data_IF_758095071733
#
_entry.id   IF_758095071733
#
_cell.length_a   1.000
_cell.length_b   1.000
_cell.length_c   1.000
_cell.angle_alpha   90.00
_cell.angle_beta   90.00
_cell.angle_gamma   90.00
#
_symmetry.space_group_name_H-M   'P 1'
#
loop_
_entity.id
_entity.type
_entity.pdbx_description
1 polymer ?
#
# COMPACT_ATOMS: atom_id res chain seq x y z
N UNK A 1 0.41 17.98 13.84
CA UNK A 1 0.73 16.67 14.18
C UNK A 1 -0.40 15.67 13.63
N UNK A 2 0.30 14.68 12.76
CA UNK A 2 -0.33 13.37 12.52
C UNK A 2 0.89 12.34 12.71
N UNK A 3 0.32 11.19 13.17
CA UNK A 3 0.75 10.09 13.58
C UNK A 3 -0.25 8.54 12.90
N UNK A 4 0.56 7.95 12.96
CA UNK A 4 0.08 6.42 13.01
C UNK A 4 1.43 5.40 12.65
N UNK A 5 1.10 3.99 13.27
CA UNK A 5 2.19 2.84 12.68
C UNK A 5 1.99 2.08 11.66
N UNK A 6 2.55 1.54 11.06
CA UNK A 6 2.63 0.50 9.90
C UNK A 6 2.22 -1.09 10.65
N UNK A 7 1.28 -1.71 10.38
CA UNK A 7 1.08 -2.76 10.90
C UNK A 7 1.41 -4.00 9.89
N UNK A 8 1.85 -4.81 10.16
CA UNK A 8 2.65 -5.68 9.37
C UNK A 8 1.12 -6.73 8.99
N UNK A 9 0.91 -6.87 7.65
CA UNK A 9 -0.19 -7.69 6.51
C UNK A 9 0.32 -9.00 6.92
N UNK A 10 1.90 -9.32 6.01
CA UNK A 10 2.15 -10.18 5.48
C UNK A 10 3.04 -10.31 4.27
N UNK A 11 3.51 -11.46 3.49
CA UNK A 11 4.07 -11.21 2.45
C UNK A 11 3.06 -11.45 0.97
N UNK A 12 3.33 -10.97 0.05
CA UNK A 12 3.23 -11.21 -1.12
C UNK A 12 3.78 -12.18 -1.95
N UNK A 13 3.07 -13.73 -2.54
CA UNK A 13 4.28 -14.59 -3.00
C UNK A 13 2.95 -15.22 -4.06
N UNK A 14 3.57 -15.86 -5.06
CA UNK A 14 3.12 -16.43 -6.46
C UNK A 14 1.97 -17.93 -5.67
N UNK A 15 0.95 -17.97 -6.03
CA UNK A 15 0.76 -19.46 -5.45
C UNK A 15 1.29 -20.63 -7.22
N UNK A 16 0.49 -21.63 -6.95
CA UNK A 16 1.12 -22.76 -8.14
C UNK A 16 1.21 -22.46 -9.43
N UNK A 17 0.27 -21.69 -9.92
CA UNK A 17 -0.24 -21.04 -11.57
C UNK A 17 0.85 -19.97 -11.93
N UNK A 18 0.85 -19.14 -10.46
CA UNK A 18 1.75 -18.37 -10.70
C UNK A 18 0.96 -16.89 -10.50
N UNK A 19 -0.24 -17.07 -9.77
CA UNK A 19 -1.01 -15.84 -9.57
C UNK A 19 -0.62 -15.49 -8.21
N UNK A 20 -0.50 -14.22 -8.18
CA UNK A 20 -0.17 -13.26 -6.88
C UNK A 20 -1.29 -13.46 -5.59
N UNK A 21 -0.40 -14.35 -4.53
CA UNK A 21 -1.26 -14.46 -3.02
C UNK A 21 -1.61 -13.21 -2.50
N UNK A 22 -1.93 -12.57 -1.84
CA UNK A 22 -1.59 -11.65 -1.23
C UNK A 22 -2.63 -12.27 0.63
N UNK A 23 -1.72 -11.40 1.67
CA UNK A 23 -2.25 -12.20 2.54
C UNK A 23 -3.63 -11.29 2.80
N UNK A 24 -4.26 -12.49 3.28
CA UNK A 24 -6.15 -12.06 4.16
C UNK A 24 -6.23 -10.38 4.80
N UNK A 25 -6.98 -9.49 4.00
CA UNK A 25 -7.48 -8.81 4.88
C UNK A 25 -8.90 -8.86 5.16
N UNK A 26 -9.57 -8.55 6.10
CA UNK A 26 -11.00 -8.62 6.59
C UNK A 26 -11.52 -6.72 6.55
N UNK A 27 -10.05 -6.25 6.53
CA UNK A 27 -10.27 -4.48 7.17
C UNK A 27 -10.98 -3.68 5.96
N UNK A 28 -11.47 -2.85 6.56
CA UNK A 28 -12.12 -2.09 5.51
C UNK A 28 -11.16 -0.60 4.68
N UNK A 29 -11.64 0.52 4.96
CA UNK A 29 -11.03 1.92 4.73
C UNK A 29 -9.60 1.95 5.54
N UNK A 30 -8.29 2.19 4.31
CA UNK A 30 -7.05 2.50 5.36
C UNK A 30 -5.59 2.42 4.09
N UNK A 31 -4.79 3.21 4.78
CA UNK A 31 -4.08 2.86 4.08
C UNK A 31 -2.99 1.87 3.95
N UNK A 32 -2.26 1.24 2.70
CA UNK A 32 -1.03 -0.04 2.57
C UNK A 32 0.26 0.85 2.34
N UNK A 33 1.26 -0.23 2.54
CA UNK A 33 2.58 0.18 1.69
C UNK A 33 2.71 -1.38 1.75
N UNK A 34 3.24 -1.31 0.54
CA UNK A 34 3.94 -2.41 -0.35
C UNK A 34 5.61 -2.50 -0.29
N UNK A 35 6.49 -2.93 0.54
CA UNK A 35 7.88 -3.02 0.57
C UNK A 35 8.43 -4.04 -0.66
N UNK A 36 9.13 -3.77 -1.67
CA UNK A 36 9.84 -4.74 -2.49
C UNK A 36 11.48 -4.61 -1.90
N UNK A 37 11.91 -5.76 -1.62
CA UNK A 37 13.40 -5.77 -0.84
C UNK A 37 13.82 -7.01 -2.42
N UNK A 38 15.25 -6.54 -2.93
CA UNK A 38 15.54 -6.89 -3.81
C UNK A 38 17.33 -6.93 -3.88
N UNK A 39 18.19 -7.90 -3.17
CA UNK A 39 19.57 -7.59 -3.40
C UNK A 39 19.95 -6.52 -2.06
N UNK A 40 19.47 -6.39 -1.38
CA UNK A 40 19.16 -5.46 -0.01
C UNK A 40 19.14 -3.93 -0.30
N UNK A 41 18.10 -3.87 -1.58
CA UNK A 41 17.85 -2.79 -1.95
C UNK A 41 16.23 -2.75 -1.58
N UNK A 42 15.47 -1.27 -0.29
CA UNK A 42 14.39 -1.47 -0.55
C UNK A 42 13.25 -0.39 -1.40
N UNK A 43 12.29 -0.54 -2.07
CA UNK A 43 10.97 0.16 -2.84
C UNK A 43 9.96 -0.14 -2.05
N UNK A 44 9.22 1.14 -2.03
CA UNK A 44 7.91 1.23 -0.93
C UNK A 44 7.62 1.48 -2.06
N UNK A 45 6.34 1.28 -2.27
CA UNK A 45 4.57 1.23 -3.07
C UNK A 45 3.54 2.15 -2.01
N UNK A 46 3.15 3.25 -1.94
CA UNK A 46 2.11 3.75 -0.58
C UNK A 46 0.88 4.04 -0.98
N UNK A 47 -0.12 3.52 -0.63
CA UNK A 47 -1.85 3.57 -1.22
C UNK A 47 -2.90 4.04 -0.78
N UNK A 48 -3.87 4.43 -0.55
CA UNK A 48 -5.14 3.97 0.14
C UNK A 48 -6.06 3.57 -0.64
N UNK A 49 -6.91 3.20 0.33
CA UNK A 49 -8.64 2.56 -0.56
C UNK A 49 -9.71 2.35 0.31
N UNK A 50 -11.06 2.51 0.21
CA UNK A 50 -11.96 2.68 0.77
C UNK A 50 -12.21 1.20 1.40
N UNK A 51 -11.58 0.02 0.58
CA UNK A 51 -11.42 -1.29 1.27
C UNK A 51 -10.33 -2.06 0.98
N UNK A 52 -9.36 -2.08 1.09
CA UNK A 52 -8.20 -2.69 1.11
C UNK A 52 -8.19 -3.97 0.40
N UNK A 53 -9.35 -5.27 0.87
CA UNK A 53 -9.57 -6.33 0.40
C UNK A 53 -9.87 -5.95 -1.14
N UNK A 54 -10.92 -5.27 -1.17
CA UNK A 54 -10.90 -4.87 -3.02
C UNK A 54 -9.85 -4.55 -3.65
N UNK A 55 -9.15 -3.66 -3.17
CA UNK A 55 -7.93 -3.15 -3.75
C UNK A 55 -6.86 -4.23 -4.04
N UNK A 56 -6.29 -5.36 -2.88
CA UNK A 56 -5.39 -5.94 -3.50
C UNK A 56 -6.36 -6.81 -4.27
N UNK A 57 -7.43 -7.29 -4.39
CA UNK A 57 -8.26 -8.40 -5.19
C UNK A 57 -7.47 -7.70 -6.73
N UNK A 58 -7.97 -6.14 -6.68
CA UNK A 58 -7.67 -5.99 -8.12
C UNK A 58 -5.76 -6.14 -8.72
N UNK A 59 -4.92 -5.85 -7.28
CA UNK A 59 -3.58 -6.08 -7.91
C UNK A 59 -3.54 -7.71 -8.22
N UNK A 60 -4.16 -8.55 -7.49
CA UNK A 60 -3.92 -9.70 -7.73
C UNK A 60 -4.69 -10.23 -8.70
N UNK A 61 -5.60 -9.54 -9.66
CA UNK A 61 -6.18 -9.81 -10.75
C UNK A 61 -5.67 -9.34 -11.64
N UNK A 62 -4.84 -7.97 -11.87
CA UNK A 62 -4.31 -7.11 -13.08
C UNK A 62 -5.06 -7.02 -14.08
N UNK A 63 -7.10 -6.40 -13.68
CA UNK A 63 -7.46 -5.91 -14.84
C UNK A 63 -6.74 -4.87 -15.84
N UNK A 64 -7.06 -5.27 -17.38
CA UNK A 64 -6.23 -4.52 -17.84
C UNK A 64 -6.80 -2.97 -18.28
N UNK A 65 -7.76 -2.70 -18.15
CA UNK A 65 -9.09 -1.65 -18.16
C UNK A 65 -8.65 -0.68 -16.98
N UNK A 66 -7.77 -1.35 -15.51
CA UNK A 66 -7.36 -0.60 -14.38
C UNK A 66 -6.19 -0.51 -14.62
N UNK A 67 -5.36 0.40 -15.43
CA UNK A 67 -4.02 0.97 -15.40
C UNK A 67 -3.39 0.41 -14.34
N UNK A 68 -3.58 1.49 -13.44
CA UNK A 68 -2.69 1.23 -11.66
C UNK A 68 -2.54 -0.41 -11.66
N UNK A 69 -3.99 -1.03 -11.63
CA UNK A 69 -4.21 -2.63 -10.89
C UNK A 69 -2.96 -2.83 -11.78
N UNK A 70 -3.30 -2.99 -13.32
CA UNK A 70 -2.27 -3.86 -14.11
C UNK A 70 -1.26 -3.86 -14.10
N UNK A 71 -0.35 -2.18 -14.00
CA UNK A 71 0.71 -1.88 -13.53
C UNK A 71 1.36 -2.59 -12.13
N UNK A 72 0.78 -2.48 -11.62
CA UNK A 72 1.43 -3.15 -9.97
C UNK A 72 1.06 -4.77 -10.08
N UNK A 73 0.15 -5.32 -10.56
CA UNK A 73 0.56 -6.64 -11.10
C UNK A 73 1.40 -6.94 -11.37
N UNK A 74 2.12 -6.47 -12.67
CA UNK A 74 3.19 -7.01 -13.38
C UNK A 74 4.11 -6.31 -12.53
N UNK A 75 4.30 -5.54 -12.11
CA UNK A 75 5.37 -5.13 -11.28
C UNK A 75 5.68 -6.22 -10.15
N UNK A 76 4.46 -6.44 -9.54
CA UNK A 76 4.78 -7.22 -8.24
C UNK A 76 5.63 -8.96 -8.84
N UNK A 77 4.75 -9.35 -9.95
CA UNK A 77 4.99 -10.38 -10.62
C UNK A 77 6.59 -10.44 -11.06
N UNK A 78 6.91 -9.36 -12.02
CA UNK A 78 7.89 -9.11 -12.27
C UNK A 78 8.70 -9.42 -10.96
N UNK A 79 8.68 -8.71 -9.95
CA UNK A 79 9.86 -8.62 -8.58
C UNK A 79 10.04 -9.82 -7.93
N UNK A 80 8.85 -10.54 -7.90
CA UNK A 80 9.01 -11.85 -7.49
C UNK A 80 9.59 -12.86 -8.27
N UNK A 81 9.90 -12.75 -9.61
CA UNK A 81 10.66 -13.67 -10.39
C UNK A 81 12.07 -13.50 -10.39
N UNK A 82 12.28 -12.07 -10.16
CA UNK A 82 13.64 -11.65 -9.53
C UNK A 82 14.35 -11.88 -8.67
N UNK A 83 13.47 -13.01 -7.51
CA UNK A 83 13.49 -13.00 -6.30
C UNK A 83 13.78 -11.97 -5.26
N UNK A 84 12.64 -11.19 -5.30
CA UNK A 84 12.51 -9.85 -4.30
C UNK A 84 11.76 -10.79 -3.47
N UNK A 85 11.95 -9.96 -1.82
CA UNK A 85 10.80 -10.31 -1.30
C UNK A 85 10.00 -9.02 -0.76
N UNK A 86 8.65 -9.24 -1.13
CA UNK A 86 7.43 -8.70 -1.07
C UNK A 86 6.78 -8.65 0.21
N UNK A 87 6.75 -7.79 1.14
CA UNK A 87 5.09 -7.45 1.86
C UNK A 87 4.54 -6.70 2.26
N UNK A 88 3.09 -6.80 2.94
CA UNK A 88 2.26 -5.57 2.97
C UNK A 88 2.58 -5.40 4.49
N UNK A 89 2.24 -3.97 4.25
CA UNK A 89 1.95 -3.32 5.78
C UNK A 89 0.61 -2.46 5.15
N UNK A 90 -0.14 -1.86 6.68
CA UNK A 90 -1.13 -1.52 7.08
C UNK A 90 -1.88 -0.20 7.95
N UNK A 91 -1.97 0.24 7.53
CA UNK A 91 -2.94 1.34 8.60
C UNK A 91 -4.40 1.15 8.12
N UNK A 92 -5.03 0.85 9.43
CA UNK A 92 -6.38 0.51 9.62
C UNK A 92 -7.18 1.35 10.81
N UNK A 93 -6.09 1.64 12.03
CA UNK A 93 -6.97 2.08 13.30
C UNK A 93 -5.24 3.26 13.60
N UNK A 94 -5.39 3.45 14.92
CA UNK A 94 -4.06 3.91 15.37
C UNK A 94 -4.02 5.40 14.94
N UNK A 95 -4.50 6.02 14.18
CA UNK A 95 -4.03 7.42 13.64
C UNK A 95 -4.44 8.48 14.21
N UNK A 96 -3.40 9.19 14.97
CA UNK A 96 -3.77 10.45 15.73
C UNK A 96 -3.72 11.31 15.04
N UNK A 97 -4.34 12.56 14.60
CA UNK A 97 -4.54 13.80 14.03
C UNK A 97 -4.54 14.86 15.09
N UNK A 98 -3.55 15.84 14.93
CA UNK A 98 -3.79 17.34 15.83
C UNK A 98 -3.70 18.41 14.99
N UNK A 99 -4.36 19.27 14.88
CA UNK A 99 -4.36 20.90 14.07
C UNK A 99 -4.01 22.00 15.19
N UNK A 100 -3.11 23.12 15.05
CA UNK A 100 -3.19 23.91 16.39
C UNK A 100 -3.35 23.66 17.91
N UNK A 101 -2.99 22.22 17.98
CA UNK A 101 -2.88 21.55 19.62
C UNK A 101 -4.36 20.63 19.35
N UNK A 102 -5.45 21.13 19.16
CA UNK A 102 -6.47 20.53 18.96
C UNK A 102 -6.60 18.92 18.33
N UNK A 103 -6.72 18.01 19.28
CA UNK A 103 -7.21 16.79 18.92
C UNK A 103 -8.32 16.63 17.74
N UNK A 104 -8.08 15.72 16.50
CA UNK A 104 -9.14 15.07 15.82
C UNK A 104 -9.23 13.60 15.23
N UNK A 105 -10.04 13.07 15.48
CA UNK A 105 -10.64 11.90 15.42
C UNK A 105 -10.76 11.83 13.82
N UNK A 106 -9.55 10.99 13.03
CA UNK A 106 -9.29 11.21 11.61
C UNK A 106 -10.48 9.96 11.44
N UNK A 107 -11.13 9.95 10.32
CA UNK A 107 -12.12 8.84 10.04
C UNK A 107 -11.48 8.43 8.86
N UNK A 108 -10.88 7.17 8.65
CA UNK A 108 -10.51 6.30 7.32
C UNK A 108 -11.44 6.18 6.60
N UNK A 109 -12.91 5.90 6.75
CA UNK A 109 -13.83 5.83 5.54
C UNK A 109 -13.59 7.21 4.78
N UNK A 110 -13.48 8.46 5.23
CA UNK A 110 -13.31 9.40 4.43
C UNK A 110 -12.03 9.91 3.53
N UNK A 111 -12.28 9.68 2.15
CA UNK A 111 -11.49 10.49 1.79
C UNK A 111 -10.44 11.08 1.53
N UNK A 112 -10.92 12.33 1.76
CA UNK A 112 -9.51 13.74 2.24
C UNK A 112 -8.99 13.24 2.94
N UNK A 113 -9.42 12.47 4.48
CA UNK A 113 -8.70 12.44 5.57
C UNK A 113 -7.57 11.35 4.80
N UNK A 114 -8.35 9.86 4.50
CA UNK A 114 -7.12 9.23 3.97
C UNK A 114 -5.80 9.54 3.07
N UNK A 115 -6.26 10.47 1.96
CA UNK A 115 -5.73 11.07 1.17
C UNK A 115 -4.41 12.33 1.53
N UNK A 116 -4.83 12.46 2.43
CA UNK A 116 -3.93 13.71 3.07
C UNK A 116 -2.95 12.70 3.92
N UNK A 117 -3.19 11.59 4.87
CA UNK A 117 -2.26 10.58 5.62
C UNK A 117 -1.11 10.16 4.67
N UNK A 118 -2.06 9.92 3.30
CA UNK A 118 -1.05 9.23 2.24
C UNK A 118 0.01 9.57 1.49
N UNK A 119 -0.50 11.16 1.47
CA UNK A 119 0.77 12.44 1.05
C UNK A 119 1.70 12.35 2.27
N UNK A 120 1.18 12.47 3.75
CA UNK A 120 2.43 12.01 4.49
C UNK A 120 2.88 11.09 4.69
N UNK A 121 2.99 9.72 4.34
CA UNK A 121 3.36 8.94 4.68
C UNK A 121 4.38 8.87 3.17
N UNK A 122 3.72 8.80 2.15
CA UNK A 122 5.04 9.16 0.89
C UNK A 122 6.51 10.30 1.30
N UNK A 123 5.76 11.34 2.03
CA UNK A 123 7.04 12.32 2.58
C UNK A 123 8.08 11.67 3.35
N UNK A 124 7.42 10.83 4.41
CA UNK A 124 8.07 10.18 5.28
C UNK A 124 8.71 8.88 4.89
N UNK A 125 8.77 8.78 3.68
CA UNK A 125 9.59 7.70 2.65
C UNK A 125 10.32 8.15 2.63
N UNK A 126 10.75 9.72 2.78
CA UNK A 126 12.07 10.18 1.81
C UNK A 126 11.64 11.02 0.38
N UNK A 127 10.27 11.39 0.11
CA UNK A 127 9.85 12.26 -1.07
C UNK A 127 10.50 11.82 -2.52
N UNK A 128 11.69 11.37 -2.41
CA UNK A 128 12.25 10.57 -3.64
C UNK A 128 11.05 9.60 -4.31
N UNK A 129 10.40 10.27 -5.21
CA UNK A 129 9.74 9.49 -6.11
C UNK A 129 9.46 7.75 -5.78
N UNK A 130 8.98 6.95 -4.89
CA UNK A 130 8.00 5.87 -5.40
C UNK A 130 7.66 6.07 -6.61
N UNK A 131 9.17 5.63 -7.27
CA UNK A 131 9.18 5.81 -9.03
C UNK A 131 7.54 6.01 -9.38
N UNK A 132 6.85 7.46 -9.74
CA UNK A 132 5.96 7.48 -10.56
C UNK A 132 6.27 7.14 -11.72
N UNK A 133 5.66 5.75 -12.00
CA UNK A 133 5.72 4.72 -13.11
C UNK A 133 4.56 6.18 -14.12
N UNK A 134 5.13 6.86 -14.42
CA UNK A 134 4.34 8.08 -15.07
C UNK A 134 5.63 8.27 -16.21
N UNK A 135 5.47 7.34 -17.08
CA UNK A 135 5.64 7.41 -18.75
C UNK A 135 4.98 6.70 -19.17
#
# INVERSE_FOLDING_TARGET
>A
MLSFEWKVLGEITLDMEGGLLFPAVTLGAGLYRIRIVLDGRSRFYVGESQSLRRRFGNYRAGPPGQKTSYRIHHLLKDALAEGAQIAVDIVTDGVALAINGAGISPNLADKATRRMIEHAAIVATGGTDVELANK
#
